data_IF_082644684041
#
_entry.id   IF_082644684041
#
_cell.length_a   1.000
_cell.length_b   1.000
_cell.length_c   1.000
_cell.angle_alpha   90.00
_cell.angle_beta   90.00
_cell.angle_gamma   90.00
#
_symmetry.space_group_name_H-M   'P 1'
#
loop_
_entity.id
_entity.type
_entity.pdbx_description
1 polymer ?
#
# COMPACT_ATOMS: atom_id res chain seq x y z
N UNK A 1 28.08 4.84 4.49
CA UNK A 1 28.02 3.29 5.29
C UNK A 1 27.09 2.36 4.50
N UNK A 2 26.14 3.02 3.26
CA UNK A 2 24.73 2.15 3.50
C UNK A 2 24.53 2.07 1.73
N UNK A 3 25.42 1.72 0.72
CA UNK A 3 24.83 1.43 -0.52
C UNK A 3 24.14 0.14 -0.66
N UNK A 4 24.36 -1.21 0.55
CA UNK A 4 23.73 -2.41 0.57
C UNK A 4 22.25 -2.34 1.50
N UNK A 5 21.93 -1.15 1.55
CA UNK A 5 20.61 -1.36 2.46
C UNK A 5 19.37 -1.04 1.72
N UNK A 6 19.82 -0.85 0.56
CA UNK A 6 18.54 -0.36 -0.61
C UNK A 6 18.18 -1.44 -1.17
N UNK A 7 19.41 -2.53 -2.02
CA UNK A 7 18.99 -3.59 -2.78
C UNK A 7 19.05 -4.62 -1.54
N UNK A 8 19.29 -5.00 -0.54
CA UNK A 8 18.81 -5.89 0.50
C UNK A 8 17.34 -5.42 1.21
N UNK A 9 16.97 -4.39 1.57
CA UNK A 9 15.47 -4.05 1.50
C UNK A 9 14.59 -4.23 0.72
N UNK A 10 15.20 -3.74 -0.83
CA UNK A 10 14.47 -4.01 -1.89
C UNK A 10 14.04 -6.02 -1.80
N UNK A 11 15.01 -6.31 -2.29
CA UNK A 11 15.09 -7.77 -2.10
C UNK A 11 14.01 -8.35 -1.28
N UNK A 12 14.24 -8.03 0.24
CA UNK A 12 13.09 -8.60 1.27
C UNK A 12 11.70 -7.91 0.91
N UNK A 13 11.41 -6.94 0.24
CA UNK A 13 10.24 -6.21 0.22
C UNK A 13 9.76 -6.91 -1.05
N UNK A 14 10.46 -7.61 -1.92
CA UNK A 14 9.97 -8.71 -3.52
C UNK A 14 9.64 -10.01 -2.60
N UNK A 15 10.70 -10.47 -1.77
CA UNK A 15 10.50 -12.27 -1.37
C UNK A 15 8.93 -11.71 -0.10
N UNK A 16 9.02 -10.56 0.50
CA UNK A 16 7.38 -10.74 1.15
C UNK A 16 6.06 -10.51 0.39
N UNK A 17 6.68 -9.89 -0.52
CA UNK A 17 5.34 -9.35 -1.54
C UNK A 17 4.99 -10.99 -2.76
N UNK A 18 5.97 -11.72 -2.89
CA UNK A 18 5.62 -13.10 -3.40
C UNK A 18 4.95 -14.06 -2.21
N UNK A 19 5.46 -14.02 -1.03
CA UNK A 19 4.86 -15.04 -0.22
C UNK A 19 3.86 -13.89 0.29
N UNK A 20 3.25 -13.09 0.47
CA UNK A 20 1.52 -12.45 0.87
C UNK A 20 0.93 -13.05 -0.58
N UNK A 21 1.41 -13.02 -1.99
CA UNK A 21 0.78 -13.46 -2.70
C UNK A 21 0.59 -15.56 -2.61
N UNK A 22 0.83 -16.10 -2.53
CA UNK A 22 1.20 -17.67 -2.23
C UNK A 22 0.21 -17.65 -0.45
N UNK A 23 0.04 -16.72 0.15
CA UNK A 23 -0.72 -17.00 1.36
C UNK A 23 -2.04 -17.54 0.56
N UNK A 24 -2.54 -18.60 1.86
CA UNK A 24 -4.07 -19.22 1.87
C UNK A 24 -4.81 -19.08 2.75
N UNK A 25 -4.14 -17.89 3.68
CA UNK A 25 -4.87 -17.68 4.70
C UNK A 25 -4.41 -15.78 4.52
N UNK A 26 -5.65 -15.07 4.80
CA UNK A 26 -6.01 -13.89 4.29
C UNK A 26 -5.54 -13.24 5.78
N UNK A 27 -5.73 -13.96 7.02
CA UNK A 27 -4.45 -13.07 7.85
C UNK A 27 -2.93 -13.18 7.86
N UNK A 28 -2.26 -13.90 7.46
CA UNK A 28 -1.19 -14.06 6.94
C UNK A 28 -0.88 -13.35 5.91
N UNK A 29 -1.45 -13.28 4.81
CA UNK A 29 -1.14 -11.87 3.57
C UNK A 29 -1.24 -10.49 4.16
N UNK A 30 -2.42 -10.23 5.41
CA UNK A 30 -2.24 -9.23 5.51
C UNK A 30 -0.76 -8.97 6.27
N UNK A 31 -0.63 -9.37 7.01
CA UNK A 31 0.82 -9.60 8.05
C UNK A 31 2.22 -9.31 7.12
N UNK A 32 1.93 -10.16 5.64
CA UNK A 32 3.24 -10.18 4.49
C UNK A 32 3.16 -8.63 4.01
N UNK A 33 1.84 -8.27 3.95
CA UNK A 33 1.48 -6.72 3.34
C UNK A 33 2.34 -5.67 4.66
N UNK A 34 2.22 -5.68 5.49
CA UNK A 34 3.00 -5.18 6.63
C UNK A 34 3.79 -5.11 6.62
N UNK A 35 4.91 -6.15 6.80
CA UNK A 35 5.91 -6.22 6.41
C UNK A 35 6.71 -5.57 5.00
N UNK A 36 5.80 -5.49 3.54
CA UNK A 36 6.65 -5.14 2.37
C UNK A 36 6.27 -3.56 2.92
N UNK A 37 5.10 -2.75 3.29
CA UNK A 37 5.67 -1.62 3.82
C UNK A 37 6.27 -0.96 4.90
N UNK A 38 6.90 -1.62 5.93
CA UNK A 38 7.53 -1.27 6.46
C UNK A 38 9.10 -1.64 6.06
N UNK A 39 9.55 -2.20 5.07
CA UNK A 39 10.45 -2.74 3.98
C UNK A 39 10.91 -1.21 2.96
N UNK A 40 9.20 -0.82 2.36
CA UNK A 40 9.41 0.58 1.32
C UNK A 40 9.51 1.84 2.44
N UNK A 41 9.40 1.51 3.77
CA UNK A 41 10.03 2.64 4.65
C UNK A 41 11.16 2.73 4.45
N UNK A 42 12.17 1.87 4.58
CA UNK A 42 13.21 1.31 5.06
C UNK A 42 13.97 2.39 3.43
N UNK A 43 13.28 1.60 2.37
CA UNK A 43 13.88 2.33 1.05
C UNK A 43 13.58 4.21 1.34
N UNK A 44 12.60 4.63 1.96
CA UNK A 44 12.23 5.90 1.36
C UNK A 44 13.14 6.78 2.31
N UNK A 45 13.71 6.54 3.48
CA UNK A 45 14.94 6.58 4.48
C UNK A 45 15.96 6.84 3.84
N UNK A 46 16.23 5.71 3.24
CA UNK A 46 17.76 5.29 2.48
C UNK A 46 18.03 6.33 1.24
N UNK A 47 16.44 6.72 0.40
CA UNK A 47 17.18 7.66 -0.36
C UNK A 47 16.50 9.19 0.22
N UNK A 48 16.84 9.43 1.18
CA UNK A 48 16.59 10.41 1.74
C UNK A 48 15.37 11.65 2.18
N UNK A 49 14.10 10.42 1.80
CA UNK A 49 12.91 10.89 1.64
C UNK A 49 12.07 10.58 3.13
N UNK A 50 12.60 11.65 4.21
CA UNK A 50 12.22 11.05 5.52
C UNK A 50 10.82 11.43 5.96
N UNK A 51 10.57 12.79 5.53
CA UNK A 51 9.05 12.95 6.03
C UNK A 51 8.03 11.86 5.20
N UNK A 52 8.48 11.42 3.96
CA UNK A 52 7.44 10.02 3.35
C UNK A 52 7.65 8.62 4.04
N UNK A 53 8.84 8.63 4.50
CA UNK A 53 8.99 7.10 5.01
C UNK A 53 8.17 7.41 6.64
N UNK A 54 8.26 8.30 7.37
CA UNK A 54 7.54 8.63 8.28
C UNK A 54 5.94 8.30 8.00
N UNK A 55 5.71 9.14 7.30
CA UNK A 55 4.21 9.01 6.31
C UNK A 55 3.69 7.65 6.09
N UNK A 56 4.56 6.63 5.66
CA UNK A 56 4.62 5.61 5.44
C UNK A 56 4.29 4.03 6.29
N UNK A 57 5.02 5.02 7.18
CA UNK A 57 4.91 3.79 8.63
C UNK A 57 3.67 4.44 9.40
N UNK A 58 3.39 6.14 9.48
CA UNK A 58 1.73 6.13 10.19
C UNK A 58 0.55 6.01 9.56
N UNK A 59 0.67 6.34 8.07
CA UNK A 59 -0.77 6.16 7.77
C UNK A 59 -0.51 4.92 6.82
N UNK A 60 -0.01 4.27 6.02
CA UNK A 60 0.00 3.14 5.51
C UNK A 60 -0.27 1.86 6.42
N UNK A 61 1.18 1.68 6.86
CA UNK A 61 1.70 0.59 8.48
C UNK A 61 0.85 0.77 9.65
N UNK A 62 0.51 1.96 10.09
CA UNK A 62 -0.12 2.39 11.22
C UNK A 62 -1.32 2.67 11.10
N UNK A 63 -2.17 3.18 9.90
CA UNK A 63 -3.44 2.83 10.31
C UNK A 63 -4.22 1.83 9.20
N UNK A 64 -3.72 2.38 8.21
CA UNK A 64 -4.70 1.67 6.59
C UNK A 64 -4.40 0.14 6.77
N UNK A 65 -3.30 -0.30 7.21
CA UNK A 65 -3.22 -1.70 7.62
C UNK A 65 -3.57 -2.89 8.65
N UNK A 66 -3.49 -2.02 10.08
CA UNK A 66 -4.52 -2.16 10.83
C UNK A 66 -5.75 -2.16 10.82
N UNK A 67 -6.22 -1.20 10.11
CA UNK A 67 -7.92 -1.59 9.68
C UNK A 67 -7.71 -2.68 8.56
N UNK A 68 -7.01 -3.28 8.14
CA UNK A 68 -7.33 -3.93 7.12
C UNK A 68 -7.26 -5.54 8.22
N UNK A 69 -6.43 -5.24 8.97
CA UNK A 69 -5.95 -6.95 9.62
C UNK A 69 -7.12 -6.98 10.48
N UNK A 70 -7.32 -6.01 11.14
CA UNK A 70 -8.53 -5.98 12.28
C UNK A 70 -10.30 -6.35 11.26
N UNK A 71 -10.56 -5.76 10.09
CA UNK A 71 -11.41 -6.02 9.54
C UNK A 71 -11.42 -8.00 8.70
N UNK A 72 -10.08 -7.88 8.58
CA UNK A 72 -10.02 -9.47 7.88
C UNK A 72 -10.68 -10.47 9.49
N UNK A 73 -10.12 -10.03 10.53
CA UNK A 73 -10.15 -10.87 11.97
C UNK A 73 -11.39 -10.70 12.24
N UNK A 74 -12.33 -9.48 12.09
CA UNK A 74 -13.85 -9.75 12.72
C UNK A 74 -14.73 -10.35 11.55
N UNK A 75 -14.06 -10.04 10.10
CA UNK A 75 -14.65 -10.99 9.01
C UNK A 75 -14.73 -12.34 9.30
N UNK A 76 -16.04 -13.23 9.56
CA UNK A 76 -16.14 -14.52 9.36
C UNK A 76 -15.52 -15.20 7.91
N UNK A 77 -14.57 -15.24 7.16
CA UNK A 77 -14.14 -15.13 5.73
C UNK A 77 -14.02 -17.11 5.91
N UNK A 78 -15.58 -17.40 5.17
CA UNK A 78 -16.04 -18.51 4.79
C UNK A 78 -14.85 -18.74 3.28
N UNK A 79 -14.02 -19.66 3.81
CA UNK A 79 -13.03 -20.46 2.18
C UNK A 79 -13.95 -20.08 0.73
N UNK A 80 -13.83 -18.92 0.48
CA UNK A 80 -14.86 -18.79 -0.65
C UNK A 80 -14.51 -19.90 -1.96
N UNK A 81 -15.86 -20.57 -1.59
CA UNK A 81 -15.09 -21.50 -3.00
C UNK A 81 -15.10 -21.01 -4.40
N UNK A 82 -13.54 -21.13 -4.61
CA UNK A 82 -13.04 -21.04 -5.88
C UNK A 82 -13.61 -20.50 -6.99
N UNK A 83 -13.95 -19.44 -7.29
CA UNK A 83 -14.69 -19.02 -8.77
C UNK A 83 -13.25 -18.49 -9.43
N UNK A 84 -12.32 -18.13 -8.85
CA UNK A 84 -11.20 -17.82 -8.79
C UNK A 84 -10.29 -19.15 -9.69
N UNK A 85 -10.63 -20.00 -9.71
CA UNK A 85 -9.84 -21.24 -10.12
C UNK A 85 -10.80 -21.50 -12.00
N UNK A 86 -12.15 -20.96 -11.82
CA UNK A 86 -13.00 -21.13 -13.09
C UNK A 86 -12.29 -20.29 -14.35
N UNK A 87 -12.20 -18.73 -13.62
CA UNK A 87 -11.31 -17.53 -14.55
C UNK A 87 -10.32 -18.22 -14.79
N UNK A 88 -9.90 -18.09 -15.89
CA UNK A 88 -8.13 -18.10 -16.37
C UNK A 88 -7.59 -16.93 -15.84
N UNK A 89 -7.52 -16.46 -14.84
CA UNK A 89 -6.48 -15.38 -14.49
C UNK A 89 -5.29 -15.61 -14.49
N UNK A 90 -4.76 -17.38 -13.86
CA UNK A 90 -3.76 -16.98 -13.80
C UNK A 90 -2.76 -17.13 -15.13
N UNK A 91 -3.46 -17.20 -16.38
CA UNK A 91 -2.28 -16.68 -17.18
C UNK A 91 -2.24 -14.99 -17.00
N UNK A 92 -2.79 -14.00 -16.66
CA UNK A 92 -2.66 -12.82 -16.77
C UNK A 92 -2.11 -12.44 -15.87
N UNK A 93 -1.97 -13.01 -14.86
CA UNK A 93 -1.24 -12.73 -13.59
C UNK A 93 0.49 -13.06 -14.07
N UNK A 94 0.68 -14.32 -14.12
CA UNK A 94 2.12 -14.83 -14.68
C UNK A 94 2.41 -13.73 -15.97
N UNK A 95 1.38 -13.54 -16.89
CA UNK A 95 2.31 -12.30 -17.93
C UNK A 95 2.77 -11.12 -17.14
N UNK A 96 1.34 -10.97 -16.17
CA UNK A 96 1.74 -9.08 -15.49
C UNK A 96 3.08 -9.48 -14.70
N UNK A 97 3.51 -10.40 -13.89
CA UNK A 97 4.44 -10.48 -13.47
C UNK A 97 5.76 -10.96 -13.82
N UNK A 98 5.78 -10.86 -15.27
CA UNK A 98 7.27 -11.00 -15.87
C UNK A 98 7.32 -9.78 -17.06
N UNK A 99 6.46 -9.00 -17.35
CA UNK A 99 6.09 -8.17 -18.01
C UNK A 99 5.91 -6.85 -17.93
N UNK A 100 6.07 -6.78 -16.33
CA UNK A 100 6.55 -5.23 -15.81
C UNK A 100 7.86 -4.97 -15.29
N UNK A 101 8.49 -6.14 -14.63
CA UNK A 101 9.39 -5.90 -14.43
C UNK A 101 10.80 -6.32 -15.39
N UNK A 102 10.54 -6.57 -17.03
CA UNK A 102 10.74 -6.73 -18.12
C UNK A 102 10.41 -4.97 -18.70
N UNK A 103 9.53 -4.26 -18.49
CA UNK A 103 9.11 -2.85 -19.07
C UNK A 103 10.08 -2.17 -18.21
N UNK A 104 10.15 -2.36 -16.81
CA UNK A 104 11.10 -1.58 -16.00
C UNK A 104 12.29 -1.62 -16.21
N UNK A 105 13.24 -2.80 -16.83
CA UNK A 105 13.45 -2.82 -17.01
C UNK A 105 14.71 -2.26 -18.47
N UNK A 106 13.48 -2.23 -19.54
CA UNK A 106 13.87 -1.88 -20.96
C UNK A 106 13.94 -0.15 -20.27
N UNK A 107 13.10 0.30 -19.61
CA UNK A 107 13.36 1.92 -18.99
C UNK A 107 14.39 2.49 -18.49
N UNK A 108 14.63 1.51 -17.51
CA UNK A 108 16.19 1.81 -16.97
C UNK A 108 17.24 1.52 -18.02
N UNK A 109 17.33 0.61 -18.91
CA UNK A 109 18.44 1.00 -19.66
C UNK A 109 18.04 2.14 -20.65
N UNK A 110 16.78 2.34 -21.11
CA UNK A 110 16.75 3.55 -22.07
C UNK A 110 17.13 4.73 -21.73
N UNK A 111 16.83 5.08 -20.11
CA UNK A 111 16.87 6.29 -19.10
C UNK A 111 18.25 6.32 -18.84
N UNK A 112 19.31 7.38 -18.20
CA UNK A 112 20.38 7.56 -17.22
C UNK A 112 19.75 7.67 -16.07
N UNK A 113 20.07 6.81 -14.86
CA UNK A 113 19.31 7.24 -14.20
C UNK A 113 19.63 8.67 -13.64
N UNK A 114 19.34 9.59 -13.18
CA UNK A 114 19.69 11.09 -12.65
C UNK A 114 20.58 10.64 -11.37
N UNK A 115 21.68 11.30 -11.00
CA UNK A 115 22.00 11.34 -10.11
C UNK A 115 21.38 11.21 -8.77
N UNK A 116 21.14 10.50 -7.35
CA UNK A 116 20.51 10.50 -6.42
C UNK A 116 20.12 11.56 -5.91
N UNK A 117 19.37 12.54 -5.81
CA UNK A 117 19.19 13.93 -5.04
C UNK A 117 19.09 14.40 -3.62
N UNK A 118 19.90 15.46 -3.35
CA UNK A 118 20.18 15.38 -2.06
C UNK A 118 19.22 15.00 -1.10
N UNK A 119 19.47 14.81 -0.13
CA UNK A 119 18.04 14.15 1.35
C UNK A 119 17.09 15.74 1.29
N UNK A 120 15.76 15.63 1.24
CA UNK A 120 14.90 15.99 0.66
C UNK A 120 14.67 16.94 2.55
N UNK A 121 14.84 18.32 2.63
CA UNK A 121 14.31 19.27 3.54
C UNK A 121 12.83 19.36 3.97
N UNK A 122 12.53 18.61 4.77
CA UNK A 122 10.70 18.46 5.25
C UNK A 122 10.46 19.71 4.92
N UNK A 123 11.11 20.81 5.92
CA UNK A 123 10.28 22.18 6.03
C UNK A 123 10.19 22.64 4.03
N UNK A 124 10.96 22.20 3.39
CA UNK A 124 10.77 22.84 1.80
C UNK A 124 9.51 22.17 1.37
N UNK A 125 9.54 20.49 1.94
CA UNK A 125 7.99 19.89 1.23
C UNK A 125 6.47 20.12 1.70
N UNK A 126 7.17 20.67 3.09
CA UNK A 126 5.89 21.63 3.74
C UNK A 126 5.68 23.09 3.36
N UNK A 127 6.55 23.68 2.70
CA UNK A 127 6.07 24.81 1.73
C UNK A 127 5.77 24.63 0.81
N UNK A 128 6.55 23.66 -0.44
CA UNK A 128 5.33 23.51 -0.93
C UNK A 128 4.15 22.73 -1.19
N UNK A 129 3.97 21.93 0.13
CA UNK A 129 2.12 21.52 0.18
C UNK A 129 1.33 22.70 0.42
N UNK A 130 1.56 23.97 1.22
CA UNK A 130 1.21 25.00 2.14
C UNK A 130 0.69 26.09 0.58
N UNK A 131 1.95 26.07 -0.30
CA UNK A 131 2.13 27.23 -1.08
C UNK A 131 0.97 26.79 -2.48
N UNK A 132 2.36 26.30 -3.65
CA UNK A 132 1.89 26.06 -5.07
C UNK A 132 1.12 24.59 -5.02
N UNK A 133 0.68 24.11 -3.79
CA UNK A 133 0.09 22.85 -3.69
C UNK A 133 -1.31 23.07 -2.81
N UNK A 134 -1.73 24.21 -2.17
CA UNK A 134 -2.35 24.61 -1.72
C UNK A 134 -3.91 24.01 -1.95
N UNK A 135 -4.07 24.47 -3.20
CA UNK A 135 -5.44 24.29 -3.58
C UNK A 135 -5.84 22.45 -3.42
N UNK A 136 -4.65 21.72 -3.47
CA UNK A 136 -4.55 20.52 -3.74
C UNK A 136 -4.61 19.64 -2.64
N UNK A 137 -4.25 20.20 -1.13
CA UNK A 137 -3.63 19.99 0.10
C UNK A 137 -5.37 20.53 0.74
N UNK A 138 -6.15 21.34 0.41
CA UNK A 138 -7.24 21.65 0.58
C UNK A 138 -8.49 20.41 0.12
N UNK A 139 -8.60 20.30 -1.12
CA UNK A 139 -9.24 19.22 -1.49
C UNK A 139 -9.49 18.05 -1.40
N UNK A 140 -8.04 17.28 -0.61
CA UNK A 140 -7.63 16.34 0.14
C UNK A 140 -8.51 16.32 1.79
N UNK A 141 -8.22 17.87 2.41
CA UNK A 141 -8.88 18.01 3.55
C UNK A 141 -10.01 17.86 3.36
N UNK A 142 -11.45 18.37 2.55
CA UNK A 142 -12.54 18.29 1.44
C UNK A 142 -12.73 16.50 1.79
N UNK A 143 -12.22 15.91 0.74
CA UNK A 143 -12.13 14.59 0.88
C UNK A 143 -12.14 13.73 1.69
N UNK A 144 -11.18 14.12 3.04
CA UNK A 144 -11.33 13.01 4.27
C UNK A 144 -12.39 13.59 5.68
N UNK A 145 -12.86 14.60 5.28
CA UNK A 145 -14.51 15.24 5.56
C UNK A 145 -15.47 14.29 5.25
N UNK A 146 -15.70 14.46 3.83
CA UNK A 146 -16.63 13.52 3.16
C UNK A 146 -16.31 12.34 2.85
N UNK A 147 -15.31 11.36 3.29
CA UNK A 147 -15.00 9.60 4.25
C UNK A 147 -15.60 9.88 5.50
N UNK A 148 -15.12 11.22 6.33
CA UNK A 148 -15.71 10.99 7.63
C UNK A 148 -17.21 10.80 7.85
N UNK A 149 -17.81 11.62 7.05
CA UNK A 149 -19.42 11.85 6.77
C UNK A 149 -19.87 10.65 6.10
N UNK A 150 -18.89 10.18 5.08
CA UNK A 150 -19.91 8.46 4.16
C UNK A 150 -20.16 7.42 5.49
N UNK A 151 -19.00 7.91 6.13
CA UNK A 151 -18.72 6.17 7.20
C UNK A 151 -19.72 6.75 8.04
N UNK A 152 -20.50 7.47 8.61
CA UNK A 152 -21.27 7.79 9.45
C UNK A 152 -23.03 7.32 8.48
N UNK A 153 -22.95 7.99 7.28
CA UNK A 153 -24.17 7.68 6.68
C UNK A 153 -24.28 6.08 6.35
N UNK A 154 -23.30 5.45 6.14
CA UNK A 154 -23.68 4.17 6.05
C UNK A 154 -24.62 3.65 6.27
N UNK A 155 -24.68 3.54 7.71
CA UNK A 155 -26.10 3.37 9.06
C UNK A 155 -25.37 1.45 8.75
N UNK A 156 -25.48 0.96 10.28
CA UNK A 156 -25.83 -0.67 11.01
C UNK A 156 -26.76 -0.81 9.87
N UNK A 157 -26.89 -2.19 9.38
CA UNK A 157 -27.75 -2.95 8.59
C UNK A 157 -28.58 -2.98 9.38
N UNK A 158 -30.01 -2.13 8.84
CA UNK A 158 -31.11 -2.82 8.90
C UNK A 158 -31.53 -4.09 9.22
N UNK A 159 -32.23 -4.59 10.70
CA UNK A 159 -32.61 -5.55 11.19
C UNK A 159 -33.86 -5.54 10.96
N UNK A 160 -34.16 -6.57 9.50
CA UNK A 160 -35.22 -6.34 9.09
C UNK A 160 -35.99 -7.57 10.46
N UNK A 161 -36.81 -7.41 11.09
CA UNK A 161 -37.45 -7.81 12.06
C UNK A 161 -38.12 -9.00 11.80
N UNK A 162 -37.43 -10.03 11.45
CA UNK A 162 -37.48 -11.90 12.52
C UNK A 162 -38.62 -11.85 13.50
N UNK A 163 -40.21 -10.82 13.70
CA UNK A 163 -41.39 -11.13 14.31
C UNK A 163 -42.33 -11.50 13.00
N UNK A 164 -42.15 -12.55 12.76
CA UNK A 164 -43.05 -13.38 12.13
C UNK A 164 -43.04 -14.86 12.35
N UNK A 165 -43.27 -15.46 13.30
CA UNK A 165 -43.26 -16.50 13.89
C UNK A 165 -44.13 -16.64 15.20
#
# INVERSE_FOLDING_TARGET
MSHWVVPLAGAAAIVFAALMIFQRSLYAAAVCLLAVLLQAAVLFYACGARLLAFLLILIYAGAVAVLIVVAISVASVRPAQSRWSRMGLRWPLITAGFLLPALEAGLLMARRSPPVPAAADDLLVGRFLFGPYAAATEAVGLLMLFAALAVVCVGPPSQEVEERS
#
